data_IF_063817647336
#
_entry.id   IF_063817647336
#
_cell.length_a   1.000
_cell.length_b   1.000
_cell.length_c   1.000
_cell.angle_alpha   90.00
_cell.angle_beta   90.00
_cell.angle_gamma   90.00
#
_symmetry.space_group_name_H-M   'P 1'
#
loop_
_entity.id
_entity.type
_entity.pdbx_description
1 polymer ?
#
# COMPACT_ATOMS: atom_id res chain seq x y z
N UNK A 1 20.20 -5.79 21.48
CA UNK A 1 19.36 -7.27 22.26
C UNK A 1 19.99 -8.28 21.09
N UNK A 2 20.50 -9.54 21.72
CA UNK A 2 21.59 -10.80 20.93
C UNK A 2 20.61 -11.02 19.88
N UNK A 3 20.84 -11.40 18.67
CA UNK A 3 20.00 -12.10 17.77
C UNK A 3 20.18 -13.76 18.43
N UNK A 4 18.66 -14.12 18.54
CA UNK A 4 18.32 -15.43 19.17
C UNK A 4 18.45 -16.56 18.34
N UNK A 5 19.12 -16.06 16.99
CA UNK A 5 19.77 -16.74 16.15
C UNK A 5 21.37 -16.39 15.55
N UNK A 6 21.87 -17.37 15.00
CA UNK A 6 23.63 -17.37 15.06
C UNK A 6 23.73 -16.44 13.73
N UNK A 7 22.83 -16.50 12.72
CA UNK A 7 23.16 -15.48 11.62
C UNK A 7 21.64 -15.27 11.41
N UNK A 8 21.74 -14.38 10.27
CA UNK A 8 19.83 -13.71 9.45
C UNK A 8 19.46 -14.81 8.55
N UNK A 9 20.54 -15.93 8.02
CA UNK A 9 20.08 -16.58 6.62
C UNK A 9 19.46 -17.87 7.84
N UNK A 10 19.46 -18.21 8.99
CA UNK A 10 18.79 -19.20 10.06
C UNK A 10 17.57 -18.09 10.89
N UNK A 11 17.74 -17.75 10.36
CA UNK A 11 16.26 -16.43 11.14
C UNK A 11 15.24 -16.65 10.05
N UNK A 12 15.55 -16.31 9.25
CA UNK A 12 15.03 -16.24 7.61
C UNK A 12 14.53 -17.87 6.96
N UNK A 13 15.13 -18.67 7.67
CA UNK A 13 14.53 -20.49 7.56
C UNK A 13 13.70 -20.36 8.20
N UNK A 14 13.76 -20.16 9.42
CA UNK A 14 13.04 -20.91 10.30
C UNK A 14 11.75 -20.06 9.95
N UNK A 15 11.92 -18.70 9.99
CA UNK A 15 10.83 -18.14 9.53
C UNK A 15 9.63 -18.37 8.42
N UNK A 16 10.46 -19.40 7.92
CA UNK A 16 9.55 -19.79 6.37
C UNK A 16 9.39 -20.93 6.25
N UNK A 17 9.90 -21.24 7.42
CA UNK A 17 9.45 -23.35 8.21
C UNK A 17 7.75 -22.89 8.72
N UNK A 18 8.00 -21.71 9.55
CA UNK A 18 6.67 -21.54 10.40
C UNK A 18 5.69 -21.51 9.86
N UNK A 19 6.28 -19.93 8.63
CA UNK A 19 4.89 -19.61 8.01
C UNK A 19 4.58 -20.45 7.00
N UNK A 20 4.84 -21.73 6.61
CA UNK A 20 4.84 -22.59 5.51
C UNK A 20 3.66 -23.68 6.27
N UNK A 21 4.04 -24.14 7.97
CA UNK A 21 3.21 -25.16 8.78
C UNK A 21 2.43 -24.58 8.92
N UNK A 22 2.33 -23.02 9.51
CA UNK A 22 0.85 -22.01 10.11
C UNK A 22 -0.24 -21.79 8.95
N UNK A 23 0.56 -21.48 7.70
CA UNK A 23 -0.24 -21.64 6.78
C UNK A 23 -0.38 -22.45 6.10
N UNK A 24 -0.53 -23.62 5.73
CA UNK A 24 -0.97 -25.23 5.76
C UNK A 24 -1.55 -25.16 6.89
N UNK A 25 -1.69 -24.85 8.26
CA UNK A 25 -2.70 -25.45 8.77
C UNK A 25 -4.20 -23.94 8.74
N UNK A 26 -3.68 -23.11 8.61
CA UNK A 26 -4.77 -21.75 8.05
C UNK A 26 -5.45 -22.41 6.97
N UNK A 27 -4.78 -23.07 5.78
CA UNK A 27 -5.80 -23.25 4.42
C UNK A 27 -6.32 -24.36 5.34
N UNK A 28 -6.08 -25.16 5.48
CA UNK A 28 -7.00 -26.43 6.47
C UNK A 28 -8.04 -25.85 7.06
N UNK A 29 -7.90 -25.14 7.82
CA UNK A 29 -9.13 -24.42 8.03
C UNK A 29 -10.10 -23.18 7.45
N UNK A 30 -9.94 -23.40 6.25
CA UNK A 30 -10.29 -22.63 5.16
C UNK A 30 -10.05 -21.08 5.67
N UNK A 31 -8.51 -20.36 6.26
CA UNK A 31 -8.31 -19.20 6.35
C UNK A 31 -7.56 -18.75 5.40
N UNK A 32 -7.74 -17.36 4.89
CA UNK A 32 -6.65 -16.62 4.05
C UNK A 32 -5.46 -16.77 5.14
N UNK A 33 -4.59 -17.11 4.17
CA UNK A 33 -2.94 -17.02 4.48
C UNK A 33 -2.45 -15.93 5.02
N UNK A 34 -3.36 -14.90 4.48
CA UNK A 34 -2.71 -13.72 4.72
C UNK A 34 -3.29 -13.61 6.50
N UNK A 35 -4.16 -14.10 7.13
CA UNK A 35 -4.16 -14.51 8.69
C UNK A 35 -3.56 -15.33 9.67
N UNK A 36 -3.11 -16.11 8.20
CA UNK A 36 -1.48 -17.28 9.11
C UNK A 36 -0.38 -16.81 9.33
N UNK A 37 0.08 -15.76 8.33
CA UNK A 37 1.33 -14.74 8.28
C UNK A 37 1.43 -13.83 9.90
N UNK A 38 -0.23 -13.05 9.95
CA UNK A 38 -0.09 -12.51 10.51
C UNK A 38 -0.04 -13.15 12.06
N UNK A 39 -0.48 -14.35 12.33
CA UNK A 39 -0.07 -15.18 13.51
C UNK A 39 1.09 -15.19 13.66
N UNK A 40 2.17 -15.91 12.65
CA UNK A 40 3.55 -16.17 12.71
C UNK A 40 4.40 -15.17 13.13
N UNK A 41 3.77 -13.44 12.59
CA UNK A 41 4.57 -12.44 12.82
C UNK A 41 4.01 -12.29 14.59
N UNK A 42 2.68 -12.51 15.44
CA UNK A 42 2.85 -11.99 16.87
C UNK A 42 3.24 -13.56 17.59
N UNK A 43 3.19 -14.66 17.03
CA UNK A 43 4.21 -16.05 17.82
C UNK A 43 5.75 -15.16 17.64
N UNK A 44 6.48 -15.01 16.40
CA UNK A 44 7.36 -15.04 16.18
C UNK A 44 8.07 -13.64 17.20
N UNK A 45 7.36 -12.51 17.19
CA UNK A 45 7.88 -11.22 17.65
C UNK A 45 7.83 -10.80 19.47
N UNK A 46 8.20 -9.81 19.49
CA UNK A 46 8.65 -9.47 20.91
C UNK A 46 7.47 -9.70 22.01
N UNK A 47 6.23 -9.88 21.25
CA UNK A 47 4.95 -10.37 22.76
C UNK A 47 4.90 -11.36 22.97
N UNK A 48 5.69 -12.67 22.51
CA UNK A 48 5.69 -13.77 22.57
C UNK A 48 6.95 -14.53 22.33
N UNK A 49 7.54 -14.88 21.73
CA UNK A 49 8.44 -15.98 21.49
C UNK A 49 10.12 -14.96 21.46
N UNK A 50 9.84 -13.61 20.81
CA UNK A 50 11.10 -12.49 20.79
C UNK A 50 12.13 -13.61 19.34
N UNK A 51 11.91 -13.98 18.95
CA UNK A 51 12.96 -15.15 18.07
C UNK A 51 13.10 -13.62 16.62
N UNK A 52 12.28 -13.42 16.11
CA UNK A 52 12.32 -11.91 15.49
C UNK A 52 11.75 -10.82 15.98
N UNK A 53 12.91 -9.68 15.84
CA UNK A 53 13.04 -8.73 16.38
C UNK A 53 12.11 -7.46 14.54
N UNK A 54 11.35 -6.66 14.87
CA UNK A 54 11.20 -5.85 13.60
C UNK A 54 12.72 -5.29 13.36
N UNK A 55 13.41 -6.19 12.77
CA UNK A 55 14.55 -5.87 11.98
C UNK A 55 14.55 -5.68 10.90
N UNK A 56 15.59 -4.32 10.36
CA UNK A 56 15.91 -3.80 8.95
C UNK A 56 15.84 -4.68 7.99
N UNK A 57 16.28 -6.38 8.02
CA UNK A 57 15.71 -6.95 6.58
C UNK A 57 14.50 -6.97 6.88
N UNK A 58 13.79 -7.64 7.55
CA UNK A 58 12.53 -8.14 7.46
C UNK A 58 11.45 -6.88 7.20
N UNK A 59 11.42 -5.56 7.66
CA UNK A 59 10.80 -4.42 6.99
C UNK A 59 11.64 -4.05 5.95
N UNK A 60 12.87 -4.11 5.33
CA UNK A 60 13.09 -4.11 3.71
C UNK A 60 11.94 -4.85 2.72
N UNK A 61 12.03 -6.21 3.42
CA UNK A 61 11.27 -7.66 2.23
C UNK A 61 10.29 -6.83 2.25
N UNK A 62 9.46 -6.31 3.56
CA UNK A 62 8.14 -6.38 3.45
C UNK A 62 8.20 -5.04 2.75
N UNK A 63 8.50 -3.33 2.69
CA UNK A 63 8.65 -2.61 2.10
C UNK A 63 8.49 -2.85 0.63
N UNK A 64 9.61 -4.04 0.09
CA UNK A 64 9.12 -4.27 -1.34
C UNK A 64 8.49 -5.25 -1.39
N UNK A 65 7.52 -5.84 -0.89
CA UNK A 65 6.46 -7.00 -1.07
C UNK A 65 5.37 -5.66 -0.94
N UNK A 66 5.06 -4.63 -0.34
CA UNK A 66 3.94 -3.77 -1.01
C UNK A 66 4.09 -3.11 -1.81
N UNK A 67 5.82 -2.70 -2.19
CA UNK A 67 5.63 -1.71 -3.69
C UNK A 67 4.81 -2.79 -4.65
N UNK A 68 5.71 -3.99 -4.82
CA UNK A 68 5.55 -5.09 -5.42
C UNK A 68 3.83 -5.55 -5.94
N UNK A 69 3.14 -4.95 -4.46
CA UNK A 69 1.42 -5.50 -4.76
C UNK A 69 1.08 -4.78 -5.11
N UNK A 70 1.89 -3.71 -4.89
CA UNK A 70 0.40 -2.25 -5.75
C UNK A 70 0.57 -1.82 -7.12
N UNK A 71 2.26 -2.67 -7.38
CA UNK A 71 2.93 -2.17 -9.04
C UNK A 71 2.01 -3.30 -9.44
N UNK A 72 1.96 -4.84 -9.10
CA UNK A 72 1.06 -5.59 -9.91
C UNK A 72 -0.48 -5.11 -10.14
N UNK A 73 -0.86 -4.15 -9.01
CA UNK A 73 -1.93 -4.30 -8.85
C UNK A 73 -2.54 -3.25 -10.51
N UNK A 74 -1.65 -2.22 -9.94
CA UNK A 74 -1.62 -0.91 -11.10
C UNK A 74 -1.33 -1.33 -12.44
N UNK A 75 -0.72 -2.50 -12.43
CA UNK A 75 -0.27 -3.15 -13.97
C UNK A 75 -1.51 -3.87 -14.59
N UNK A 76 -2.52 -4.26 -13.82
CA UNK A 76 -3.63 -5.27 -14.43
C UNK A 76 -4.47 -4.01 -14.18
N UNK A 77 -4.61 -2.39 -14.07
CA UNK A 77 -5.92 -2.07 -14.30
C UNK A 77 -5.50 -1.17 -15.32
N UNK A 78 -6.76 -0.98 -16.10
CA UNK A 78 -6.89 -0.65 -17.60
C UNK A 78 -7.48 0.70 -17.24
N UNK A 79 -6.31 1.07 -17.55
CA UNK A 79 -6.29 3.20 -17.58
C UNK A 79 -7.89 3.24 -18.68
N UNK A 80 -8.54 2.69 -19.30
CA UNK A 80 -9.71 2.59 -19.99
C UNK A 80 -10.77 2.49 -19.69
N UNK A 81 -10.96 1.84 -18.11
CA UNK A 81 -11.99 1.31 -17.41
C UNK A 81 -11.54 2.58 -16.07
N UNK A 82 -10.43 2.80 -15.66
CA UNK A 82 -10.31 4.29 -14.37
C UNK A 82 -11.31 5.33 -15.13
N UNK A 83 -11.49 5.76 -16.32
CA UNK A 83 -11.51 6.62 -17.03
C UNK A 83 -13.30 6.47 -17.08
N UNK A 84 -13.90 5.03 -17.46
CA UNK A 84 -15.41 5.03 -17.23
C UNK A 84 -15.96 5.13 -15.54
N UNK A 85 -14.76 4.57 -15.13
CA UNK A 85 -15.58 4.31 -13.44
C UNK A 85 -14.81 5.66 -12.57
N UNK A 86 -13.72 6.34 -13.32
CA UNK A 86 -13.51 7.09 -11.82
C UNK A 86 -14.18 7.92 -11.07
N UNK A 87 -14.88 8.47 -11.90
CA UNK A 87 -16.34 9.17 -11.28
C UNK A 87 -16.95 8.44 -10.25
N UNK A 88 -17.24 7.34 -10.72
CA UNK A 88 -17.50 6.29 -9.62
C UNK A 88 -17.26 6.22 -8.30
N UNK A 89 -16.04 5.69 -8.85
CA UNK A 89 -14.74 5.43 -7.53
C UNK A 89 -14.52 6.97 -6.87
N UNK A 90 -14.50 8.11 -7.40
CA UNK A 90 -14.29 9.11 -6.66
C UNK A 90 -15.38 9.64 -6.23
N UNK A 91 -16.85 9.50 -6.04
CA UNK A 91 -17.80 10.02 -5.51
C UNK A 91 -18.50 8.89 -4.78
N UNK A 92 -18.51 7.34 -4.69
CA UNK A 92 -18.24 6.42 -3.72
C UNK A 92 -17.07 6.21 -2.68
N UNK A 93 -15.79 6.95 -2.95
CA UNK A 93 -14.62 7.02 -2.22
C UNK A 93 -15.07 8.49 -1.55
N UNK A 94 -15.31 9.79 -1.64
CA UNK A 94 -14.96 10.50 -1.62
C UNK A 94 -17.15 10.33 -0.11
N UNK A 95 -17.72 9.94 -0.61
CA UNK A 95 -19.07 9.53 -0.20
C UNK A 95 -18.86 8.72 0.89
N UNK A 96 -18.07 7.67 1.05
CA UNK A 96 -17.94 6.79 2.15
C UNK A 96 -16.98 7.60 3.04
N UNK A 97 -16.12 7.92 2.97
CA UNK A 97 -15.02 8.91 4.02
C UNK A 97 -16.00 10.12 4.71
N UNK A 98 -16.35 10.70 3.70
CA UNK A 98 -17.68 11.67 4.66
C UNK A 98 -18.29 11.00 5.48
N UNK A 99 -19.22 9.86 5.06
CA UNK A 99 -20.16 9.40 5.82
C UNK A 99 -19.51 8.73 6.88
N UNK A 100 -18.51 7.98 7.27
CA UNK A 100 -17.86 7.38 8.41
C UNK A 100 -17.36 8.18 8.90
N UNK A 101 -16.92 9.57 8.21
CA UNK A 101 -15.99 9.97 9.47
C UNK A 101 -17.79 10.86 10.26
N UNK A 102 -18.35 11.28 9.47
CA UNK A 102 -19.47 12.17 10.18
C UNK A 102 -19.90 11.20 11.33
N UNK A 103 -20.64 10.08 11.06
CA UNK A 103 -20.78 9.38 11.60
C UNK A 103 -20.37 8.15 13.23
N UNK A 104 -18.64 8.28 12.68
CA UNK A 104 -17.98 8.01 13.75
C UNK A 104 -17.49 9.56 14.68
N UNK A 105 -17.32 10.72 14.38
CA UNK A 105 -17.25 11.49 14.99
C UNK A 105 -18.58 12.13 16.09
N UNK A 106 -19.61 11.81 15.61
CA UNK A 106 -20.54 11.56 16.47
C UNK A 106 -20.68 10.31 17.88
N UNK A 107 -20.34 9.42 17.50
CA UNK A 107 -20.14 8.29 18.32
C UNK A 107 -19.02 8.97 19.16
N UNK A 108 -17.70 9.38 18.23
CA UNK A 108 -16.62 9.57 19.49
C UNK A 108 -17.06 10.81 21.04
N UNK A 109 -17.85 11.59 20.01
CA UNK A 109 -18.53 12.64 20.69
C UNK A 109 -19.40 12.00 21.89
N UNK A 110 -20.38 11.42 21.79
CA UNK A 110 -21.32 10.52 22.57
C UNK A 110 -20.49 9.72 23.46
N UNK A 111 -19.27 9.49 23.27
CA UNK A 111 -18.31 8.52 24.01
C UNK A 111 -17.57 9.96 25.06
N UNK A 112 -17.68 10.83 25.40
CA UNK A 112 -16.89 11.87 26.03
C UNK A 112 -16.29 12.23 25.42
N UNK A 113 -15.61 12.02 24.17
CA UNK A 113 -14.22 12.54 23.71
C UNK A 113 -14.12 14.15 23.38
N UNK A 114 -13.17 14.96 23.49
CA UNK A 114 -13.15 16.10 22.96
C UNK A 114 -13.27 16.41 21.71
N UNK A 115 -13.86 17.82 20.87
CA UNK A 115 -14.18 17.53 19.80
C UNK A 115 -12.56 17.56 18.63
N UNK A 116 -11.72 17.51 18.85
CA UNK A 116 -10.45 17.68 18.15
C UNK A 116 -9.79 16.22 18.27
N UNK A 117 -9.92 15.49 19.62
CA UNK A 117 -9.77 14.05 19.48
C UNK A 117 -11.00 12.96 18.90
N UNK A 118 -12.65 13.31 18.84
CA UNK A 118 -13.33 12.94 18.31
C UNK A 118 -13.34 13.11 16.72
N UNK A 119 -12.84 14.18 16.14
CA UNK A 119 -12.39 14.28 14.83
C UNK A 119 -11.20 13.13 14.40
N UNK A 120 -10.21 13.03 14.97
CA UNK A 120 -8.80 12.12 14.92
C UNK A 120 -9.23 10.74 14.74
N UNK A 121 -10.18 10.56 15.59
CA UNK A 121 -10.65 9.25 16.06
C UNK A 121 -11.86 9.12 14.46
N UNK A 122 -12.60 9.81 14.16
CA UNK A 122 -13.45 9.48 13.30
C UNK A 122 -12.80 9.23 11.83
N UNK A 123 -11.84 10.21 11.55
CA UNK A 123 -10.87 10.02 10.38
C UNK A 123 -10.09 8.54 10.56
N UNK A 124 -9.25 8.52 11.75
CA UNK A 124 -8.78 6.79 11.67
C UNK A 124 -9.73 5.78 11.35
N UNK A 125 -10.83 5.84 11.79
CA UNK A 125 -12.15 5.05 11.69
C UNK A 125 -12.64 4.78 10.23
N UNK A 126 -11.81 5.43 9.50
CA UNK A 126 -12.34 5.40 8.20
C UNK A 126 -12.01 4.62 7.49
N UNK A 127 -10.11 4.75 7.99
CA UNK A 127 -9.25 3.74 7.27
C UNK A 127 -9.49 2.72 6.53
N UNK A 128 -9.57 1.90 5.66
CA UNK A 128 -9.46 0.78 4.85
C UNK A 128 -8.22 0.47 4.78
N UNK A 129 -8.15 -1.24 5.55
CA UNK A 129 -6.95 -2.02 4.76
C UNK A 129 -6.60 -2.26 3.25
N UNK A 130 -6.12 -1.25 2.33
CA UNK A 130 -5.72 -1.18 0.85
C UNK A 130 -4.99 -2.41 0.44
N UNK A 131 -3.96 -2.87 1.66
CA UNK A 131 -3.52 -4.10 1.13
C UNK A 131 -4.09 -5.40 1.26
N UNK A 132 -4.89 -5.60 2.19
CA UNK A 132 -5.58 -6.97 2.64
C UNK A 132 -6.54 -6.79 1.53
N UNK A 133 -7.55 -6.20 1.37
CA UNK A 133 -8.50 -6.49 0.21
C UNK A 133 -8.12 -6.79 -1.04
N UNK A 134 -6.97 -5.63 -1.33
CA UNK A 134 -5.97 -5.71 -2.70
C UNK A 134 -5.64 -7.40 -2.86
N UNK A 135 -4.76 -7.93 -1.84
CA UNK A 135 -4.71 -9.48 -1.83
C UNK A 135 -5.92 -10.45 -1.73
N UNK A 136 -6.63 -9.84 -1.20
CA UNK A 136 -8.25 -10.90 -1.04
C UNK A 136 -8.40 -10.63 -2.55
N UNK A 137 -8.93 -9.90 -2.83
CA UNK A 137 -9.15 -9.60 -4.46
C UNK A 137 -8.04 -10.23 -5.32
N UNK A 138 -6.82 -10.51 -5.77
CA UNK A 138 -5.90 -11.01 -5.97
C UNK A 138 -6.21 -12.16 -5.94
N UNK A 139 -6.27 -12.98 -4.96
CA UNK A 139 -6.17 -14.36 -4.30
C UNK A 139 -7.13 -14.74 -5.08
N UNK A 140 -8.42 -14.32 -4.86
CA UNK A 140 -10.34 -14.44 -5.68
C UNK A 140 -9.91 -14.31 -7.11
N UNK A 141 -8.61 -13.75 -7.83
CA UNK A 141 -8.96 -13.31 -8.91
C UNK A 141 -10.20 -12.38 -10.23
N UNK A 142 -10.56 -11.47 -8.24
CA UNK A 142 -11.36 -10.54 -8.80
C UNK A 142 -11.21 -9.15 -8.78
N UNK A 143 -9.39 -9.10 -9.34
CA UNK A 143 -9.16 -7.92 -8.95
C UNK A 143 -9.62 -6.83 -10.76
N UNK A 144 -9.87 -7.52 -11.76
CA UNK A 144 -10.39 -6.99 -12.88
C UNK A 144 -12.27 -7.18 -13.12
N UNK A 145 -12.81 -7.54 -12.06
CA UNK A 145 -14.49 -7.27 -12.23
C UNK A 145 -14.61 -6.20 -12.13
N UNK A 146 -15.84 -5.73 -12.59
CA UNK A 146 -16.68 -4.61 -11.79
C UNK A 146 -15.97 -3.98 -10.57
N UNK A 147 -17.13 -4.78 -9.80
CA UNK A 147 -16.82 -4.72 -7.65
C UNK A 147 -14.94 -4.72 -7.27
N UNK A 148 -14.13 -5.34 -8.28
CA UNK A 148 -12.93 -5.65 -7.55
C UNK A 148 -12.00 -4.43 -8.63
N UNK A 149 -12.45 -3.79 -9.27
CA UNK A 149 -11.85 -2.16 -10.43
C UNK A 149 -12.88 -1.12 -9.52
N UNK A 150 -13.66 -0.53 -9.14
CA UNK A 150 -14.52 0.19 -8.37
C UNK A 150 -13.98 -0.04 -6.60
N UNK A 151 -13.43 -1.39 -6.11
CA UNK A 151 -12.92 -1.36 -5.10
C UNK A 151 -11.39 -1.04 -4.79
N UNK A 152 -10.69 -1.18 -6.09
CA UNK A 152 -9.32 -0.52 -5.63
C UNK A 152 -9.45 1.14 -5.93
N UNK A 153 -10.17 1.35 -7.12
CA UNK A 153 -10.72 2.97 -6.74
C UNK A 153 -10.94 3.61 -5.83
N UNK A 154 -11.94 3.53 -5.28
CA UNK A 154 -12.35 4.11 -3.63
C UNK A 154 -10.91 3.74 -3.06
N UNK A 155 -10.36 3.04 -2.79
CA UNK A 155 -9.46 2.58 -1.92
C UNK A 155 -7.90 3.96 -2.25
N UNK A 156 -7.91 4.16 -3.41
CA UNK A 156 -7.04 5.12 -4.11
C UNK A 156 -7.60 6.14 -3.33
N UNK A 157 -8.88 6.40 -4.03
CA UNK A 157 -8.87 7.50 -3.81
C UNK A 157 -9.41 8.15 -2.24
N UNK A 158 -9.72 7.12 -1.26
CA UNK A 158 -9.59 7.44 0.40
C UNK A 158 -8.07 7.63 0.94
N UNK A 159 -6.78 6.54 0.22
CA UNK A 159 -5.51 7.06 0.51
C UNK A 159 -5.62 8.42 0.49
N UNK A 160 -5.71 8.92 -0.61
CA UNK A 160 -5.29 10.53 -0.81
C UNK A 160 -6.32 11.29 0.00
N UNK A 161 -7.42 11.30 -0.23
CA UNK A 161 -8.36 12.10 0.95
C UNK A 161 -7.59 12.07 2.30
N UNK A 162 -7.36 11.37 3.33
CA UNK A 162 -6.84 10.38 4.36
C UNK A 162 -5.54 11.36 4.51
N UNK A 163 -4.47 11.50 3.45
CA UNK A 163 -3.58 11.77 3.63
C UNK A 163 -3.64 13.52 3.91
N UNK A 164 -4.49 14.17 2.73
CA UNK A 164 -4.90 15.62 2.75
C UNK A 164 -5.72 16.13 4.33
N UNK A 165 -6.60 15.23 4.95
CA UNK A 165 -7.10 15.41 5.86
C UNK A 165 -6.23 14.89 7.21
N UNK A 166 -5.21 14.36 7.11
CA UNK A 166 -4.00 14.48 7.97
C UNK A 166 -2.86 15.20 8.24
N UNK A 167 -2.55 15.93 6.93
CA UNK A 167 -2.13 17.21 6.46
C UNK A 167 -2.70 18.72 7.77
N UNK A 168 -4.33 18.10 7.13
CA UNK A 168 -5.06 19.35 7.65
C UNK A 168 -5.19 19.16 9.16
N UNK A 169 -5.34 18.45 9.82
CA UNK A 169 -5.56 17.90 11.00
C UNK A 169 -4.03 17.96 12.00
N UNK A 170 -2.66 17.87 11.34
CA UNK A 170 -1.53 17.95 12.39
C UNK A 170 -1.09 19.43 12.20
N UNK A 171 -2.22 20.72 11.04
CA UNK A 171 -2.16 22.27 11.32
C UNK A 171 -2.79 22.20 12.20
N UNK A 172 -3.74 21.58 11.64
CA UNK A 172 -5.20 22.09 13.04
C UNK A 172 -4.50 21.92 14.90
N UNK A 173 -3.55 20.86 14.65
CA UNK A 173 -3.08 21.04 16.00
C UNK A 173 -1.82 21.68 16.16
N UNK A 174 -1.16 22.43 15.62
CA UNK A 174 -0.01 22.96 15.69
C UNK A 174 -0.76 24.45 15.38
N UNK A 175 -1.81 24.78 15.28
CA UNK A 175 -2.75 26.09 15.25
C UNK A 175 -3.26 26.33 15.97
N UNK A 176 -3.24 25.58 17.17
CA UNK A 176 -3.93 25.52 18.75
C UNK A 176 -2.73 26.36 19.66
N UNK A 177 -1.41 26.22 18.70
CA UNK A 177 0.02 26.79 19.66
C UNK A 177 0.05 28.40 18.79
N UNK A 178 -0.16 28.64 17.83
CA UNK A 178 -0.42 30.18 17.27
C UNK A 178 -0.62 30.25 15.88
N UNK A 179 -1.49 30.49 14.95
CA UNK A 179 -1.63 32.19 14.16
C UNK A 179 -1.37 32.26 12.61
N UNK A 180 -1.47 30.54 12.45
CA UNK A 180 -1.32 31.26 10.33
C UNK A 180 -1.67 30.13 9.66
N UNK A 181 -2.94 30.39 9.38
CA UNK A 181 -4.25 29.90 8.59
C UNK A 181 -3.64 30.04 7.32
N UNK A 182 -3.05 30.69 6.66
CA UNK A 182 -1.71 31.15 5.32
C UNK A 182 -0.81 29.94 5.11
N UNK A 183 -0.26 29.52 6.37
CA UNK A 183 0.27 28.17 6.48
C UNK A 183 -0.10 27.15 5.68
N UNK A 184 -1.05 26.82 6.21
CA UNK A 184 -2.24 25.56 6.04
C UNK A 184 -2.74 25.32 4.20
N UNK A 185 -3.17 27.25 4.28
CA UNK A 185 -3.68 27.11 2.45
C UNK A 185 -2.36 26.49 1.55
N UNK A 186 -0.99 26.86 2.04
CA UNK A 186 0.47 26.92 1.15
C UNK A 186 0.63 25.22 1.30
N UNK A 187 0.28 24.67 2.19
CA UNK A 187 1.11 23.22 2.47
C UNK A 187 -0.13 22.00 1.32
N UNK A 188 -1.32 22.54 1.28
CA UNK A 188 -2.20 21.36 0.74
C UNK A 188 -2.35 21.89 -0.77
N UNK A 189 -1.85 23.49 -1.00
CA UNK A 189 -1.24 23.93 -2.33
C UNK A 189 0.14 23.34 -2.96
N UNK A 190 0.87 22.95 -1.86
CA UNK A 190 2.12 22.59 -2.12
C UNK A 190 1.89 21.15 -2.62
N UNK A 191 1.11 20.08 -1.70
CA UNK A 191 0.95 18.68 -1.86
C UNK A 191 0.20 18.59 -3.13
N UNK A 192 -0.64 19.25 -4.11
CA UNK A 192 -1.42 19.46 -5.29
C UNK A 192 -0.64 19.37 -5.95
N UNK A 193 0.64 20.83 -6.04
CA UNK A 193 1.44 20.85 -6.98
C UNK A 193 2.18 19.86 -6.76
N UNK A 194 2.57 19.24 -5.72
CA UNK A 194 3.95 17.99 -5.58
C UNK A 194 3.17 16.78 -6.43
N UNK A 195 1.91 16.73 -6.38
CA UNK A 195 1.04 15.43 -6.77
C UNK A 195 0.83 15.26 -9.01
N UNK A 196 0.43 16.56 -8.77
CA UNK A 196 0.21 17.20 -9.88
C UNK A 196 1.75 17.22 -11.34
N UNK A 197 2.22 17.72 -10.37
CA UNK A 197 3.65 17.36 -11.20
C UNK A 197 4.24 15.94 -11.08
N UNK A 198 3.99 15.18 -10.39
CA UNK A 198 4.43 13.70 -10.26
C UNK A 198 3.60 12.98 -10.96
N UNK A 199 2.39 12.92 -11.31
CA UNK A 199 1.37 12.69 -11.99
C UNK A 199 1.99 12.96 -13.64
N UNK A 200 2.03 13.86 -13.95
CA UNK A 200 2.56 14.54 -15.20
C UNK A 200 3.55 14.40 -15.61
N UNK A 201 4.59 14.12 -15.24
CA UNK A 201 6.48 13.78 -14.71
C UNK A 201 6.08 12.22 -15.91
N UNK A 202 5.48 11.34 -14.36
CA UNK A 202 5.12 9.74 -15.13
C UNK A 202 4.32 9.71 -16.38
N UNK A 203 3.28 10.22 -16.78
CA UNK A 203 2.85 10.33 -17.75
C UNK A 203 3.56 10.82 -19.02
N UNK A 204 4.33 11.88 -18.72
CA UNK A 204 5.64 12.18 -19.92
C UNK A 204 6.34 10.97 -19.94
N UNK A 205 6.87 10.41 -18.82
CA UNK A 205 8.06 9.62 -18.93
C UNK A 205 7.34 8.16 -19.73
N UNK A 206 6.37 7.75 -19.37
CA UNK A 206 5.47 6.93 -20.29
C UNK A 206 5.27 7.06 -21.74
N UNK A 207 4.91 8.23 -22.19
CA UNK A 207 5.12 8.75 -23.51
C UNK A 207 6.47 8.37 -24.41
N UNK A 208 7.42 9.55 -24.13
CA UNK A 208 8.41 9.53 -24.69
C UNK A 208 9.73 8.37 -24.53
N UNK A 209 9.95 7.79 -22.72
CA UNK A 209 11.05 7.40 -22.77
C UNK A 209 10.71 6.02 -22.57
N UNK A 210 9.28 5.71 -21.69
CA UNK A 210 9.01 4.15 -21.50
C UNK A 210 8.76 3.06 -22.26
N UNK A 211 8.50 3.40 -23.22
CA UNK A 211 7.95 2.79 -24.79
C UNK A 211 8.83 2.39 -25.16
N UNK A 212 9.72 3.09 -25.83
CA UNK A 212 11.16 2.74 -26.33
C UNK A 212 12.10 1.62 -25.43
N UNK A 213 11.72 2.22 -24.14
CA UNK A 213 12.85 1.52 -23.80
C UNK A 213 12.63 0.09 -23.83
N UNK A 214 11.09 -0.26 -22.90
CA UNK A 214 10.33 -1.33 -22.82
C UNK A 214 10.95 -2.34 -23.55
N UNK A 215 10.65 -1.85 -25.05
CA UNK A 215 10.69 -2.34 -26.49
C UNK A 215 12.13 -2.96 -26.69
N UNK A 216 12.94 -2.29 -26.00
CA UNK A 216 15.04 -2.60 -25.92
C UNK A 216 15.00 -3.65 -25.33
N UNK A 217 14.54 -3.29 -23.97
CA UNK A 217 14.59 -4.46 -22.81
C UNK A 217 14.02 -5.48 -22.99
N UNK A 218 12.74 -5.64 -23.41
CA UNK A 218 11.77 -7.38 -24.06
C UNK A 218 12.78 -8.29 -24.66
N UNK A 219 13.93 -7.91 -25.42
CA UNK A 219 15.02 -8.49 -25.97
C UNK A 219 15.01 -9.81 -24.84
N UNK A 220 15.40 -9.51 -23.84
CA UNK A 220 15.86 -10.32 -22.99
C UNK A 220 14.04 -10.04 -21.35
N UNK A 221 13.79 -11.56 -21.19
CA UNK A 221 12.68 -11.15 -20.39
C UNK A 221 13.11 -11.17 -19.02
N UNK A 222 14.34 -11.27 -18.49
CA UNK A 222 15.23 -10.87 -17.21
C UNK A 222 15.19 -9.43 -17.17
N UNK A 223 15.97 -9.27 -17.87
CA UNK A 223 16.22 -7.55 -17.98
C UNK A 223 14.46 -6.81 -17.82
N UNK A 224 13.57 -6.91 -18.65
CA UNK A 224 11.94 -6.70 -18.56
C UNK A 224 11.72 -7.07 -17.17
N UNK A 225 11.99 -7.92 -16.41
CA UNK A 225 11.68 -8.16 -14.68
C UNK A 225 12.19 -7.32 -13.97
N UNK A 226 13.72 -6.89 -14.22
CA UNK A 226 14.11 -6.49 -13.48
C UNK A 226 13.81 -4.76 -13.39
N UNK A 227 14.05 -4.31 -14.84
CA UNK A 227 13.42 -2.97 -14.89
C UNK A 227 11.82 -2.88 -14.04
N UNK A 228 11.24 -4.13 -14.13
CA UNK A 228 9.64 -3.34 -13.66
C UNK A 228 9.99 -3.58 -12.27
N UNK A 229 10.59 -4.33 -11.80
CA UNK A 229 10.93 -3.74 -10.45
C UNK A 229 11.67 -2.69 -9.75
N UNK A 230 12.63 -2.43 -10.88
CA UNK A 230 13.44 -1.54 -10.22
C UNK A 230 12.65 -0.15 -10.44
N UNK A 231 11.77 -0.16 -11.29
CA UNK A 231 10.75 1.05 -11.70
C UNK A 231 9.89 1.03 -10.71
N UNK A 232 9.09 0.09 -10.44
CA UNK A 232 8.15 0.18 -9.11
C UNK A 232 8.73 0.84 -7.65
N UNK A 233 10.03 0.03 -7.32
CA UNK A 233 10.76 0.71 -5.92
C UNK A 233 11.40 2.56 -6.87
N UNK A 234 11.99 2.49 -7.46
CA UNK A 234 12.53 3.79 -7.62
C UNK A 234 11.44 4.81 -7.39
N UNK A 235 9.84 4.30 -8.52
CA UNK A 235 8.81 5.45 -8.20
C UNK A 235 8.27 5.31 -6.47
N UNK A 236 8.12 4.21 -5.90
CA UNK A 236 7.56 4.29 -4.55
C UNK A 236 8.92 5.14 -3.76
N UNK A 237 9.79 4.99 -3.83
CA UNK A 237 10.90 5.87 -2.92
C UNK A 237 10.53 7.19 -3.72
N UNK A 238 10.59 7.24 -5.14
CA UNK A 238 10.20 9.24 -5.39
C UNK A 238 8.78 9.51 -4.85
N UNK A 239 7.78 8.66 -4.65
CA UNK A 239 6.91 8.98 -3.82
C UNK A 239 6.74 9.61 -2.35
N UNK A 240 7.78 8.65 -1.54
CA UNK A 240 8.48 8.88 -0.22
C UNK A 240 9.12 10.31 -0.04
N UNK A 241 9.86 10.83 -1.07
CA UNK A 241 10.43 11.39 -0.97
C UNK A 241 9.77 12.66 -1.53
N UNK A 242 8.58 12.57 -2.12
CA UNK A 242 7.59 13.98 -2.35
C UNK A 242 6.58 14.14 -1.23
N UNK A 243 6.42 13.25 -0.35
CA UNK A 243 5.90 13.24 1.11
C UNK A 243 4.62 12.41 0.86
N UNK A 244 4.56 11.58 -0.55
CA UNK A 244 3.10 10.54 -0.72
C UNK A 244 3.68 8.90 0.04
N UNK A 245 2.65 8.46 -0.34
CA UNK A 245 2.73 7.19 0.29
C UNK A 245 3.69 6.11 -0.45
N UNK A 246 4.84 4.87 -0.15
CA UNK A 246 5.35 4.71 -1.06
C UNK A 246 4.44 3.66 -2.00
N UNK A 247 3.47 3.44 -0.84
CA UNK A 247 2.41 2.66 -2.08
C UNK A 247 1.52 3.45 -2.99
N UNK A 248 1.39 4.87 -2.64
CA UNK A 248 1.37 5.45 -4.34
C UNK A 248 2.00 5.44 -5.34
N UNK A 249 3.21 5.87 -5.00
CA UNK A 249 4.39 5.78 -6.30
C UNK A 249 4.60 4.50 -6.88
N UNK A 250 4.43 2.83 -6.48
CA UNK A 250 4.72 2.10 -6.73
C UNK A 250 3.03 1.57 -7.72
N UNK A 251 2.04 1.97 -7.23
CA UNK A 251 1.14 1.80 -7.51
C UNK A 251 1.08 3.01 -9.61
N UNK A 252 1.54 4.05 -9.04
CA UNK A 252 1.30 4.58 -10.16
C UNK A 252 2.26 4.07 -11.82
N UNK A 253 3.83 3.81 -10.75
CA UNK A 253 4.69 2.69 -11.68
C UNK A 253 3.79 1.68 -11.96
N UNK A 254 3.05 0.65 -11.29
CA UNK A 254 2.28 -0.19 -12.13
C UNK A 254 0.98 0.43 -13.70
N UNK A 255 0.48 1.23 -13.25
CA UNK A 255 -0.41 2.15 -14.21
C UNK A 255 0.23 2.49 -15.32
N UNK A 256 1.84 2.99 -15.33
CA UNK A 256 2.83 3.68 -15.96
C UNK A 256 2.69 2.31 -17.05
N UNK A 257 3.08 1.22 -16.90
CA UNK A 257 3.03 -0.05 -17.93
C UNK A 257 1.63 -1.07 -18.05
N UNK A 258 0.99 -0.49 -17.71
CA UNK A 258 -0.12 -0.93 -17.72
C UNK A 258 -1.14 -1.13 -19.06
N UNK A 259 -0.67 -0.06 -19.73
CA UNK A 259 -0.67 0.05 -21.52
C UNK A 259 -0.04 -0.17 -22.11
N UNK A 260 1.02 -0.80 -22.05
CA UNK A 260 1.88 -1.28 -23.00
C UNK A 260 1.98 -2.99 -23.27
N UNK A 261 2.66 -3.60 -24.26
CA UNK A 261 2.19 -4.59 -24.74
C UNK A 261 2.58 -5.60 -24.04
N UNK A 262 3.41 -5.30 -22.57
CA UNK A 262 4.49 -6.12 -22.34
C UNK A 262 3.96 -6.28 -20.63
N UNK A 263 2.64 -6.14 -20.37
CA UNK A 263 1.65 -5.90 -19.20
C UNK A 263 1.80 -6.80 -18.75
N UNK A 264 1.38 -8.67 -19.48
CA UNK A 264 1.29 -9.63 -19.18
C UNK A 264 1.91 -10.65 -18.59
N UNK A 265 3.35 -10.74 -19.61
CA UNK A 265 4.78 -10.65 -18.95
C UNK A 265 5.51 -10.67 -17.94
N UNK A 266 5.16 -8.78 -17.94
CA UNK A 266 6.00 -8.78 -16.37
C UNK A 266 4.60 -9.14 -15.12
N UNK A 267 3.39 -8.60 -15.56
CA UNK A 267 2.80 -9.69 -14.66
C UNK A 267 2.54 -10.71 -13.95
N UNK A 268 2.94 -11.69 -15.04
CA UNK A 268 3.20 -13.38 -14.46
C UNK A 268 4.27 -13.79 -13.79
N UNK A 269 5.33 -12.76 -14.24
CA UNK A 269 6.53 -13.50 -13.42
C UNK A 269 6.73 -12.64 -12.20
N UNK A 270 5.97 -11.15 -11.69
CA UNK A 270 6.19 -10.72 -10.80
C UNK A 270 5.19 -11.07 -9.80
N UNK A 271 3.81 -11.65 -10.12
CA UNK A 271 2.92 -12.02 -9.03
C UNK A 271 3.79 -13.50 -7.82
N UNK A 272 4.25 -14.12 -8.61
CA UNK A 272 5.10 -15.09 -7.33
C UNK A 272 6.40 -14.44 -6.69
N UNK A 273 6.83 -13.60 -7.48
CA UNK A 273 7.66 -12.62 -6.61
C UNK A 273 6.86 -12.04 -5.60
N UNK A 274 5.59 -11.10 -5.71
CA UNK A 274 4.89 -10.65 -4.39
C UNK A 274 4.18 -10.95 -3.95
N UNK A 275 3.87 -12.08 -3.81
CA UNK A 275 3.05 -12.93 -2.94
C UNK A 275 4.35 -13.62 -1.76
N UNK A 276 5.60 -13.98 -2.53
CA UNK A 276 6.56 -14.30 -1.80
C UNK A 276 7.22 -13.10 -0.81
N UNK A 277 7.22 -11.78 -1.04
CA UNK A 277 7.35 -10.95 -0.61
C UNK A 277 6.09 -10.35 0.63
N UNK A 278 5.40 -10.49 0.09
CA UNK A 278 4.10 -10.13 0.90
C UNK A 278 3.81 -10.99 2.45
N UNK A 279 4.26 -12.56 2.22
CA UNK A 279 4.78 -12.69 3.28
C UNK A 279 5.21 -11.77 4.28
N UNK A 280 6.49 -11.59 4.13
CA UNK A 280 7.44 -10.86 5.33
C UNK A 280 6.54 -9.61 6.11
N UNK A 281 5.77 -8.84 4.64
CA UNK A 281 4.98 -7.89 5.57
C UNK A 281 3.95 -8.20 6.51
N UNK A 282 3.36 -9.31 6.51
CA UNK A 282 2.33 -9.82 7.04
C UNK A 282 3.13 -10.35 8.75
N UNK A 283 4.22 -10.79 8.45
CA UNK A 283 5.09 -11.33 9.67
C UNK A 283 5.36 -9.90 10.25
N UNK A 284 5.86 -8.79 9.79
CA UNK A 284 6.19 -7.72 10.07
C UNK A 284 4.85 -6.93 10.97
N UNK A 285 4.36 -6.64 10.40
CA UNK A 285 2.59 -6.16 10.90
C UNK A 285 2.26 -7.32 11.94
N UNK A 286 2.57 -8.55 11.85
CA UNK A 286 2.11 -9.12 13.38
C UNK A 286 2.72 -9.40 14.22
N UNK A 287 4.29 -8.83 13.83
CA UNK A 287 5.53 -8.98 14.95
C UNK A 287 5.57 -7.42 16.13
N UNK A 288 4.82 -6.49 15.18
CA UNK A 288 4.25 -4.97 15.60
C UNK A 288 3.43 -4.84 16.90
N UNK A 289 2.43 -6.20 16.76
CA UNK A 289 1.68 -5.93 17.97
C UNK A 289 2.12 -6.18 19.16
N UNK A 290 2.24 -4.62 20.17
CA UNK A 290 2.31 -5.08 21.24
C UNK A 290 0.56 -6.02 22.28
N UNK A 291 1.26 -6.59 22.75
CA UNK A 291 0.22 -7.58 23.71
C UNK A 291 0.34 -7.68 24.86
#
# INVERSE_FOLDING_TARGET
>A
MASTFADVFTEMAVLLLLATVIGAIGVRLRQPLIVAFIAVGILVGPSVFGWVSANDQVDLLAKLGIALLLFVVGLKLDLHIIRSMGLVALATGLGQVFFTSVVGYFIAIALGMTPVTALYVAVALTFSSTIIIVKLLSDKREVDTLHGRIAIGFLIVQDIVVVLVMIGLAALGEAADAADAAALGREAVEVLIKGGLFIAAIGLLMRYVLTPLLHQLARSRELLVLFAIAWAVALGAAGGYLGFSKEVGAFLAGVSLASTPYREAIGARLVSLRDFLLLFFFIDLGAGLEL
#
